data_IF_568681411746
#
_entry.id   IF_568681411746
#
_cell.length_a   1.000
_cell.length_b   1.000
_cell.length_c   1.000
_cell.angle_alpha   90.00
_cell.angle_beta   90.00
_cell.angle_gamma   90.00
#
_symmetry.space_group_name_H-M   'P 1'
#
loop_
_entity.id
_entity.type
_entity.pdbx_description
1 polymer ?
#
# COMPACT_ATOMS: atom_id res chain seq x y z
N UNK A 1 26.60 -3.55 16.79
CA UNK A 1 25.67 -2.95 15.30
C UNK A 1 23.74 -3.54 15.77
N UNK A 2 23.27 -2.79 15.65
CA UNK A 2 22.02 -2.91 15.95
C UNK A 2 21.18 -3.32 14.33
N UNK A 3 20.82 -4.08 14.25
CA UNK A 3 20.14 -4.72 13.50
C UNK A 3 18.61 -4.02 13.04
N UNK A 4 18.24 -4.40 11.98
CA UNK A 4 16.93 -3.82 11.26
C UNK A 4 16.29 -4.46 10.46
N UNK A 5 15.09 -4.97 10.20
CA UNK A 5 14.71 -5.55 8.90
C UNK A 5 13.91 -4.02 8.02
N UNK A 6 14.44 -3.61 7.10
CA UNK A 6 14.44 -2.98 6.11
C UNK A 6 12.72 -3.78 4.83
N UNK A 7 11.87 -2.30 4.71
CA UNK A 7 10.63 -3.28 4.27
C UNK A 7 11.06 -2.16 2.66
N UNK A 8 11.21 -2.32 1.46
CA UNK A 8 11.03 -1.27 0.46
C UNK A 8 9.59 -1.54 0.22
N UNK A 9 8.73 -0.89 -0.08
CA UNK A 9 6.94 -0.61 -0.88
C UNK A 9 6.80 0.38 -0.82
N UNK A 10 5.25 0.27 -1.72
CA UNK A 10 4.19 1.58 -1.75
C UNK A 10 3.41 0.95 -1.43
N UNK A 11 2.08 1.98 -0.47
CA UNK A 11 1.09 0.72 -0.70
C UNK A 11 -0.25 0.81 -1.63
N UNK A 12 0.04 1.19 -2.64
CA UNK A 12 -0.32 1.49 -4.10
C UNK A 12 0.36 -0.07 -4.96
N UNK A 13 1.30 -0.74 -4.43
CA UNK A 13 1.88 -1.85 -5.19
C UNK A 13 0.70 -2.83 -4.69
N UNK A 14 -0.01 -3.45 -5.91
CA UNK A 14 -0.45 -4.85 -5.92
C UNK A 14 0.51 -6.01 -5.59
N UNK A 15 1.75 -6.00 -5.61
CA UNK A 15 2.66 -7.04 -5.14
C UNK A 15 2.90 -7.35 -4.22
N UNK A 16 3.35 -5.48 -3.58
CA UNK A 16 3.19 -4.91 -1.96
C UNK A 16 1.68 -5.55 -0.77
N UNK A 17 0.43 -5.51 -1.95
CA UNK A 17 -0.45 -6.20 -1.17
C UNK A 17 -0.94 -7.49 -1.39
N UNK A 18 -0.54 -8.68 -2.34
CA UNK A 18 -0.36 -9.74 -2.41
C UNK A 18 0.97 -10.40 -1.94
N UNK A 19 1.92 -9.39 -0.92
CA UNK A 19 3.05 -10.08 -0.19
C UNK A 19 2.88 -9.59 1.27
N UNK A 20 1.13 -9.29 1.80
CA UNK A 20 1.18 -8.53 2.88
C UNK A 20 1.10 -9.34 3.51
N UNK A 21 0.25 -10.66 3.73
CA UNK A 21 0.83 -11.62 4.65
C UNK A 21 1.93 -12.23 5.40
N UNK A 22 2.79 -12.22 4.51
CA UNK A 22 4.13 -12.30 4.46
C UNK A 22 4.72 -11.73 5.43
N UNK A 23 4.81 -10.07 4.86
CA UNK A 23 5.28 -9.55 5.27
C UNK A 23 4.93 -8.82 6.86
N UNK A 24 3.68 -9.23 7.15
CA UNK A 24 2.98 -9.23 8.56
C UNK A 24 3.61 -10.39 9.61
N UNK A 25 3.88 -11.15 9.12
CA UNK A 25 4.57 -12.01 10.35
C UNK A 25 5.56 -12.06 10.01
N UNK A 26 6.81 -11.27 9.39
CA UNK A 26 8.38 -11.25 9.01
C UNK A 26 8.51 -10.39 9.93
N UNK A 27 7.42 -8.73 10.03
CA UNK A 27 7.52 -8.23 10.65
C UNK A 27 6.54 -8.45 12.50
N UNK A 28 6.32 -9.30 12.53
CA UNK A 28 5.95 -9.71 14.05
C UNK A 28 7.03 -10.69 14.62
N UNK A 29 7.59 -11.43 13.63
CA UNK A 29 8.77 -12.38 14.07
C UNK A 29 10.01 -11.15 14.86
N UNK A 30 10.01 -9.82 13.38
CA UNK A 30 11.59 -8.96 14.18
C UNK A 30 10.96 -8.46 15.07
N UNK A 31 9.78 -8.18 15.49
CA UNK A 31 9.48 -7.31 16.58
C UNK A 31 9.94 -8.41 17.92
N UNK A 32 9.39 -9.60 17.97
CA UNK A 32 9.54 -10.24 18.72
C UNK A 32 10.84 -11.07 19.49
N UNK A 33 12.08 -10.88 18.27
CA UNK A 33 13.35 -10.51 18.03
C UNK A 33 13.98 -9.44 18.56
N UNK A 34 13.05 -8.11 19.08
CA UNK A 34 13.92 -6.76 19.18
C UNK A 34 14.39 -6.00 18.12
N UNK A 35 14.09 -7.05 16.81
CA UNK A 35 14.66 -5.85 15.61
C UNK A 35 13.17 -4.88 14.81
N UNK A 36 13.82 -3.78 14.93
CA UNK A 36 12.90 -2.68 14.25
C UNK A 36 12.53 -2.47 13.49
N UNK A 37 11.38 -2.54 12.74
CA UNK A 37 11.13 -2.64 11.28
C UNK A 37 11.40 -1.05 10.60
N UNK A 38 11.88 -1.16 9.38
CA UNK A 38 12.27 0.02 9.10
C UNK A 38 11.76 0.50 7.49
N UNK A 39 10.11 0.75 7.23
CA UNK A 39 9.15 1.10 6.14
C UNK A 39 10.44 2.32 5.09
N UNK A 40 10.43 1.76 3.93
CA UNK A 40 11.19 2.54 2.73
C UNK A 40 9.92 2.75 1.80
N UNK A 41 9.54 3.81 1.83
CA UNK A 41 8.19 4.30 0.48
C UNK A 41 9.59 4.03 -0.69
N UNK A 42 8.50 3.45 -1.79
CA UNK A 42 9.70 3.47 -2.81
C UNK A 42 9.04 3.88 -3.97
N UNK A 43 7.97 4.59 -4.31
CA UNK A 43 6.91 5.98 -5.25
C UNK A 43 7.10 5.42 -6.02
N UNK A 44 5.53 4.35 -6.41
CA UNK A 44 5.44 3.61 -6.91
C UNK A 44 5.13 4.22 -8.40
N UNK A 45 4.11 5.55 -8.50
CA UNK A 45 3.93 6.46 -9.17
C UNK A 45 3.73 7.95 -8.76
N UNK A 46 4.06 9.09 -10.18
CA UNK A 46 3.53 9.86 -9.46
C UNK A 46 2.98 10.11 -10.68
N UNK A 47 1.47 9.92 -10.76
CA UNK A 47 0.35 10.05 -11.87
C UNK A 47 0.03 12.00 -11.62
N UNK A 48 0.06 12.57 -12.95
CA UNK A 48 -0.77 14.03 -12.53
C UNK A 48 -1.88 14.11 -13.63
N UNK A 49 -1.96 13.27 -14.46
CA UNK A 49 -3.27 13.12 -15.14
C UNK A 49 -3.92 11.52 -15.56
N UNK A 50 -5.16 11.54 -15.43
CA UNK A 50 -5.73 10.64 -15.80
C UNK A 50 -5.19 9.25 -16.06
N UNK A 51 -5.37 8.17 -15.61
CA UNK A 51 -5.55 6.42 -16.20
C UNK A 51 -5.98 6.50 -17.48
N UNK A 52 -4.90 6.03 -18.95
CA UNK A 52 -5.24 5.61 -19.98
C UNK A 52 -5.80 4.64 -20.22
N UNK A 53 -6.79 4.16 -20.87
CA UNK A 53 -7.81 2.98 -20.96
C UNK A 53 -7.15 1.65 -21.14
N UNK A 54 -5.77 1.92 -21.79
CA UNK A 54 -4.90 0.54 -22.06
C UNK A 54 -4.28 0.51 -20.99
N UNK A 55 -3.72 1.59 -20.03
CA UNK A 55 -2.59 1.62 -18.46
C UNK A 55 -3.99 0.75 -17.66
N UNK A 56 -4.66 1.20 -17.66
CA UNK A 56 -6.08 0.35 -16.32
C UNK A 56 -6.05 -0.78 -16.38
N UNK A 57 -6.02 -1.59 -18.21
CA UNK A 57 -6.34 -2.96 -18.48
C UNK A 57 -5.39 -3.68 -17.82
N UNK A 58 -3.78 -3.09 -17.81
CA UNK A 58 -2.63 -3.86 -17.61
C UNK A 58 -2.73 -3.73 -16.46
N UNK A 59 -3.08 -2.93 -15.37
CA UNK A 59 -3.09 -2.44 -13.90
C UNK A 59 -4.23 -3.59 -13.39
N UNK A 60 -5.29 -3.95 -13.79
CA UNK A 60 -6.39 -4.51 -13.62
C UNK A 60 -5.82 -5.98 -13.63
N UNK A 61 -4.84 -6.29 -14.95
CA UNK A 61 -4.70 -7.94 -15.26
C UNK A 61 -3.95 -8.33 -14.41
N UNK A 62 -2.92 -7.09 -13.87
CA UNK A 62 -1.67 -7.63 -12.65
C UNK A 62 -2.77 -7.86 -11.66
N UNK A 63 -3.22 -7.04 -10.52
CA UNK A 63 -4.52 -7.59 -9.94
C UNK A 63 -4.86 -8.59 -10.09
N UNK A 64 -5.45 -9.67 -10.71
CA UNK A 64 -5.79 -10.62 -10.97
C UNK A 64 -4.44 -11.44 -11.02
N UNK A 65 -3.76 -11.33 -11.15
CA UNK A 65 -2.42 -12.44 -11.42
C UNK A 65 -1.96 -12.20 -9.98
N UNK A 66 -2.06 -11.08 -9.17
CA UNK A 66 -2.04 -10.94 -7.90
C UNK A 66 -2.71 -12.00 -7.06
N UNK A 67 -3.76 -12.17 -7.37
CA UNK A 67 -5.34 -12.52 -6.35
C UNK A 67 -5.01 -14.40 -6.87
N UNK A 68 -5.04 -14.59 -8.40
CA UNK A 68 -4.66 -16.20 -8.28
C UNK A 68 -3.07 -16.23 -7.67
N UNK A 69 -2.37 -16.25 -7.74
CA UNK A 69 -1.05 -16.00 -6.89
C UNK A 69 -0.55 -16.43 -5.85
N UNK A 70 -1.58 -15.16 -4.76
CA UNK A 70 -1.41 -15.17 -3.49
C UNK A 70 -3.01 -15.14 -2.62
N UNK A 71 -3.93 -15.49 -3.15
CA UNK A 71 -5.02 -15.42 -2.70
C UNK A 71 -5.71 -14.13 -1.80
N UNK A 72 -4.73 -12.94 -1.91
CA UNK A 72 -5.26 -11.45 -1.48
C UNK A 72 -6.93 -11.20 -2.26
N UNK A 73 -7.32 -10.86 -1.73
CA UNK A 73 -8.61 -10.64 -2.03
C UNK A 73 -8.45 -8.73 -2.79
N UNK A 74 -9.53 -8.71 -3.83
CA UNK A 74 -9.39 -7.47 -4.56
C UNK A 74 -11.02 -7.60 -4.91
N UNK A 75 -11.53 -5.93 -4.85
CA UNK A 75 -12.51 -5.36 -5.61
C UNK A 75 -12.28 -5.12 -6.94
N UNK A 76 -12.93 -6.09 -7.92
CA UNK A 76 -12.75 -5.47 -9.01
C UNK A 76 -13.70 -4.90 -9.80
N UNK A 77 -14.97 -4.83 -9.14
CA UNK A 77 -16.27 -3.94 -9.40
C UNK A 77 -16.03 -2.56 -9.30
N UNK A 78 -16.30 -1.54 -10.05
CA UNK A 78 -15.80 -0.32 -10.19
C UNK A 78 -14.36 -0.08 -10.05
N UNK A 79 -13.16 -0.84 -9.85
CA UNK A 79 -12.06 -0.33 -9.90
C UNK A 79 -11.29 0.30 -10.86
N UNK A 80 -10.48 1.16 -10.07
CA UNK A 80 -9.74 2.05 -11.02
C UNK A 80 -11.20 3.04 -12.24
N UNK A 81 -12.01 4.26 -11.05
CA UNK A 81 -12.95 4.29 -11.81
C UNK A 81 -12.23 5.35 -13.69
N UNK A 82 -13.16 5.83 -14.30
CA UNK A 82 -12.75 6.62 -15.23
C UNK A 82 -12.54 8.03 -14.91
N UNK A 83 -10.98 8.38 -15.26
CA UNK A 83 -10.85 9.69 -14.70
C UNK A 83 -9.64 10.10 -13.55
N UNK A 84 -9.65 8.56 -13.09
CA UNK A 84 -8.58 8.16 -11.95
C UNK A 84 -7.11 8.52 -11.96
N UNK A 85 -6.82 9.28 -10.76
CA UNK A 85 -5.29 9.66 -11.53
C UNK A 85 -4.33 8.71 -10.71
N UNK A 86 -3.78 7.43 -11.40
CA UNK A 86 -3.06 6.78 -10.30
C UNK A 86 -1.69 7.69 -9.37
N UNK A 87 -1.78 8.77 -8.71
CA UNK A 87 -0.65 8.78 -7.96
C UNK A 87 -0.16 8.52 -6.55
N UNK A 88 0.91 7.60 -6.05
CA UNK A 88 0.82 6.88 -4.87
C UNK A 88 1.77 7.90 -3.78
N UNK A 89 1.76 8.77 -3.79
CA UNK A 89 2.80 10.34 -3.44
C UNK A 89 2.01 10.57 -2.44
N UNK A 90 0.83 10.49 -2.15
CA UNK A 90 -0.27 10.79 -1.01
C UNK A 90 0.04 9.65 0.04
N UNK A 91 0.00 8.64 -0.45
CA UNK A 91 -0.68 7.30 0.29
C UNK A 91 1.05 7.18 0.70
N UNK A 92 2.86 7.31 -0.27
CA UNK A 92 3.88 7.07 0.82
C UNK A 92 3.91 8.35 1.62
N UNK A 93 3.71 9.28 1.35
CA UNK A 93 4.04 10.69 2.16
C UNK A 93 2.71 10.77 3.73
N UNK A 94 1.52 10.08 3.57
CA UNK A 94 0.99 9.45 4.56
C UNK A 94 2.05 8.17 5.69
N UNK A 95 2.44 7.58 5.30
CA UNK A 95 2.61 6.62 6.30
C UNK A 95 4.41 7.46 6.11
N UNK A 96 5.15 7.86 5.73
CA UNK A 96 6.32 8.55 6.03
C UNK A 96 5.97 9.30 7.59
N UNK A 97 5.08 10.46 6.96
CA UNK A 97 4.27 11.16 7.93
C UNK A 97 4.24 10.32 9.51
N UNK A 98 3.20 9.38 9.43
CA UNK A 98 2.62 8.56 10.40
C UNK A 98 4.30 7.65 11.00
N UNK A 99 5.68 6.89 10.38
CA UNK A 99 6.70 6.85 10.91
C UNK A 99 7.19 7.90 11.94
N UNK A 100 7.62 9.06 11.43
CA UNK A 100 7.50 10.53 12.01
C UNK A 100 7.27 10.79 12.91
N UNK A 101 5.64 10.92 13.43
CA UNK A 101 4.97 10.65 14.46
C UNK A 101 4.89 9.64 15.46
N UNK A 102 4.72 8.51 14.87
CA UNK A 102 4.42 7.52 16.11
C UNK A 102 5.23 6.07 14.65
N UNK A 103 6.51 5.53 15.25
CA UNK A 103 6.78 4.66 14.11
C UNK A 103 6.03 3.14 14.43
N UNK A 104 5.17 3.14 15.12
CA UNK A 104 4.52 1.49 15.98
C UNK A 104 3.39 1.66 15.06
N UNK A 105 2.49 2.79 15.15
CA UNK A 105 1.39 2.62 14.34
C UNK A 105 1.62 2.84 12.50
N UNK A 106 2.89 2.83 12.05
CA UNK A 106 3.36 3.30 10.71
C UNK A 106 2.46 1.61 10.17
N UNK A 107 3.30 0.80 10.34
CA UNK A 107 2.89 -0.52 9.65
C UNK A 107 1.33 -0.74 9.91
N UNK A 108 0.32 -0.59 10.77
CA UNK A 108 -1.01 -0.70 10.45
C UNK A 108 -1.32 0.23 9.87
N UNK A 109 -0.88 1.62 9.37
CA UNK A 109 -1.54 2.74 8.38
C UNK A 109 -1.20 1.87 7.37
N UNK A 110 0.08 1.39 6.70
CA UNK A 110 0.05 0.64 5.46
C UNK A 110 -1.05 -0.10 5.57
N UNK A 111 -1.30 -1.22 6.58
CA UNK A 111 -2.51 -2.73 6.63
C UNK A 111 -4.34 -1.54 5.90
N UNK A 112 -4.29 -0.63 6.25
CA UNK A 112 -5.42 0.15 6.54
C UNK A 112 -5.36 0.47 5.10
N UNK A 113 -4.33 1.55 4.49
CA UNK A 113 -4.55 1.78 2.98
C UNK A 113 -4.61 0.63 1.73
N UNK A 114 -3.35 -0.22 2.38
CA UNK A 114 -4.25 -1.38 1.44
C UNK A 114 -5.52 -1.78 1.43
N UNK A 115 -5.91 -2.33 2.52
CA UNK A 115 -7.59 -2.64 2.48
C UNK A 115 -8.67 -1.44 2.13
N UNK A 116 -8.44 -0.46 2.35
CA UNK A 116 -9.19 1.00 1.94
C UNK A 116 -8.92 0.58 -0.15
N UNK A 117 -7.63 0.93 -0.30
CA UNK A 117 -7.25 0.60 -1.97
C UNK A 117 -7.71 -0.46 -2.36
N UNK A 118 -7.46 -1.40 -2.55
CA UNK A 118 -7.76 -2.89 -2.58
C UNK A 118 -9.25 -3.58 -2.55
N UNK A 119 -9.65 -3.35 -1.19
CA UNK A 119 -10.70 -4.18 -1.29
C UNK A 119 -12.08 -3.48 -1.23
N UNK A 120 -12.16 -2.19 -0.86
CA UNK A 120 -13.13 -1.21 -0.22
C UNK A 120 -13.68 -0.73 -1.90
N UNK A 121 -12.57 -0.15 -2.57
CA UNK A 121 -12.47 0.62 -3.55
C UNK A 121 -12.59 2.48 -3.36
N UNK A 122 -11.77 2.56 -2.54
CA UNK A 122 -11.68 4.29 -2.08
C UNK A 122 -10.37 4.53 -2.67
N UNK A 123 -10.64 5.90 -2.27
CA UNK A 123 -9.62 6.63 -3.33
C UNK A 123 -8.76 7.20 -2.13
N UNK A 124 -7.73 6.31 -2.18
CA UNK A 124 -6.31 6.66 -1.15
C UNK A 124 -5.39 7.63 -1.65
N UNK A 125 -5.81 8.22 -3.03
CA UNK A 125 -4.74 9.43 -3.46
C UNK A 125 -5.55 10.83 -2.70
N UNK A 126 -6.40 10.46 -1.66
CA UNK A 126 -7.10 11.91 -1.17
C UNK A 126 -6.35 12.18 0.34
N UNK A 127 -5.58 13.28 0.38
CA UNK A 127 -5.33 13.54 1.73
C UNK A 127 -6.32 12.91 3.12
N UNK A 128 -7.12 13.83 2.80
CA UNK A 128 -8.05 13.74 3.70
C UNK A 128 -8.99 11.99 4.09
N UNK A 129 -8.85 11.22 3.07
CA UNK A 129 -9.17 9.53 3.26
C UNK A 129 -8.22 9.07 3.83
N UNK A 130 -6.47 9.52 3.91
CA UNK A 130 -5.57 9.49 4.71
C UNK A 130 -5.25 9.95 5.74
N UNK A 131 -6.00 10.48 6.27
CA UNK A 131 -5.59 11.07 7.52
C UNK A 131 -7.19 10.76 8.51
N UNK A 132 -8.10 10.35 7.78
CA UNK A 132 -9.36 9.64 8.44
C UNK A 132 -8.93 8.40 8.82
N UNK A 133 -8.13 7.14 8.13
CA UNK A 133 -7.65 5.88 8.48
C UNK A 133 -6.37 5.89 9.28
N UNK A 134 -5.50 7.38 9.57
CA UNK A 134 -4.71 7.16 10.87
C UNK A 134 -5.26 7.64 11.77
N UNK A 135 -6.38 7.90 12.02
CA UNK A 135 -6.67 8.50 13.31
C UNK A 135 -6.98 6.81 14.28
#
# INVERSE_FOLDING_TARGET
>A
MSARLIYVMDPMCSWCWGFAPVADALVQQARAAGVPLHLVMGGLRSGTVALEPAKRRYILEHWRAVEEATGQPFQHEGALPEGFIYDTTPACLAVTAARYLDPDRAWALVGLIQQAFYTQGRDVTLPSLLAELAE
#
